data_IF_542717900977
#
_entry.id   IF_542717900977
#
_cell.length_a   1.000
_cell.length_b   1.000
_cell.length_c   1.000
_cell.angle_alpha   90.00
_cell.angle_beta   90.00
_cell.angle_gamma   90.00
#
_symmetry.space_group_name_H-M   'P 1'
#
loop_
_entity.id
_entity.type
_entity.pdbx_description
1 polymer ?
#
# COMPACT_ATOMS: atom_id res chain seq x y z
N UNK A 1 -1.49 -38.52 62.57
CA UNK A 1 -1.55 -40.25 63.88
C UNK A 1 -2.67 -40.89 62.34
N UNK A 2 -2.38 -42.22 61.68
CA UNK A 2 -3.01 -42.99 60.89
C UNK A 2 -3.89 -42.34 60.29
N UNK A 3 -3.32 -42.28 58.77
CA UNK A 3 -3.61 -43.91 57.49
C UNK A 3 -4.32 -43.92 56.88
N UNK A 4 -3.90 -43.89 55.09
CA UNK A 4 -4.39 -44.76 53.90
C UNK A 4 -5.75 -44.90 53.86
N UNK A 5 -6.22 -44.64 52.05
CA UNK A 5 -5.46 -45.21 50.66
C UNK A 5 -6.64 -44.58 49.59
N UNK A 6 -5.89 -43.97 48.73
CA UNK A 6 -6.46 -44.86 47.51
C UNK A 6 -7.84 -44.94 47.17
N UNK A 7 -7.94 -44.79 45.76
CA UNK A 7 -7.38 -44.99 44.50
C UNK A 7 -8.48 -44.29 43.32
N UNK A 8 -8.28 -44.38 42.22
CA UNK A 8 -8.94 -44.45 40.93
C UNK A 8 -8.90 -43.24 39.84
N UNK A 9 -7.90 -42.36 39.09
CA UNK A 9 -7.92 -43.03 38.04
C UNK A 9 -8.49 -43.21 37.06
N UNK A 10 -8.35 -42.55 35.93
CA UNK A 10 -8.61 -42.73 34.58
C UNK A 10 -7.85 -41.64 33.86
N UNK A 11 -7.53 -42.36 32.80
CA UNK A 11 -6.96 -42.42 31.64
C UNK A 11 -7.32 -41.17 30.99
N UNK A 12 -6.59 -40.92 30.04
CA UNK A 12 -6.70 -40.45 28.53
C UNK A 12 -7.11 -41.34 27.76
N UNK A 13 -7.79 -41.49 26.65
CA UNK A 13 -7.85 -42.12 25.33
C UNK A 13 -8.34 -41.05 24.00
N UNK A 14 -6.55 -41.02 23.29
CA UNK A 14 -6.35 -40.91 22.10
C UNK A 14 -7.53 -41.34 20.87
N UNK A 15 -7.71 -41.42 20.44
CA UNK A 15 -8.54 -41.64 19.05
C UNK A 15 -7.97 -40.92 17.97
N UNK A 16 -7.33 -40.68 16.99
CA UNK A 16 -7.36 -40.40 15.74
C UNK A 16 -7.90 -41.58 14.64
N UNK A 17 -8.44 -41.13 13.44
CA UNK A 17 -8.09 -41.24 11.89
C UNK A 17 -9.57 -41.71 11.55
N UNK A 18 -9.82 -41.11 9.93
CA UNK A 18 -10.15 -41.28 8.88
C UNK A 18 -12.10 -41.52 8.79
N UNK A 19 -12.31 -40.86 8.03
CA UNK A 19 -12.31 -40.48 6.70
C UNK A 19 -13.37 -40.08 5.85
N UNK A 20 -13.31 -39.35 4.95
CA UNK A 20 -14.52 -38.95 3.05
C UNK A 20 -15.74 -38.23 4.00
N UNK A 21 -16.40 -37.46 3.13
CA UNK A 21 -15.78 -36.16 2.11
C UNK A 21 -16.67 -35.64 1.30
N UNK A 22 -16.79 -35.02 0.69
CA UNK A 22 -17.69 -34.03 -0.41
C UNK A 22 -18.51 -32.55 0.65
N UNK A 23 -18.49 -31.45 0.15
CA UNK A 23 -17.93 -30.77 -1.09
C UNK A 23 -17.30 -30.00 -1.28
N UNK A 24 -16.13 -29.51 -2.00
CA UNK A 24 -15.29 -28.64 -2.58
C UNK A 24 -15.86 -27.58 -3.40
N UNK A 25 -15.95 -26.53 -2.71
CA UNK A 25 -16.61 -25.29 -3.99
C UNK A 25 -15.34 -24.78 -4.69
N UNK A 26 -15.39 -24.68 -6.07
CA UNK A 26 -14.01 -24.58 -6.64
C UNK A 26 -13.13 -23.66 -5.93
N UNK A 27 -12.01 -23.84 -5.58
CA UNK A 27 -10.91 -22.97 -5.98
C UNK A 27 -10.89 -21.20 -6.21
N UNK A 28 -10.68 -20.68 -4.98
CA UNK A 28 -10.01 -20.01 -4.56
C UNK A 28 -8.69 -19.73 -4.33
N UNK A 29 -7.82 -20.21 -4.97
CA UNK A 29 -6.36 -20.73 -4.28
C UNK A 29 -6.21 -19.34 -3.85
N UNK A 30 -6.22 -18.58 -2.28
CA UNK A 30 -6.26 -17.41 -1.92
C UNK A 30 -4.69 -16.74 -2.35
N UNK A 31 -5.11 -15.45 -3.38
CA UNK A 31 -4.30 -14.63 -3.10
C UNK A 31 -3.92 -14.20 -1.57
N UNK A 32 -2.97 -14.54 -1.44
CA UNK A 32 -2.18 -13.68 -0.26
C UNK A 32 -2.84 -12.17 0.41
N UNK A 33 -3.46 -12.28 1.40
CA UNK A 33 -4.15 -11.16 1.60
C UNK A 33 -3.37 -10.00 1.88
N UNK A 34 -3.35 -8.94 0.83
CA UNK A 34 -2.40 -8.15 0.36
C UNK A 34 -2.05 -7.01 2.29
N UNK A 35 -1.01 -6.85 2.00
CA UNK A 35 -0.54 -6.01 3.42
C UNK A 35 -0.91 -4.43 3.32
N UNK A 36 -1.05 -3.72 4.58
CA UNK A 36 -1.67 -2.71 4.28
C UNK A 36 -1.35 -1.50 3.72
N UNK A 37 0.50 -1.76 3.08
CA UNK A 37 1.40 -1.05 2.42
C UNK A 37 0.62 -1.28 1.23
N UNK A 38 0.44 -2.40 0.46
CA UNK A 38 0.23 -2.78 -0.80
C UNK A 38 -1.38 -2.05 -0.70
N UNK A 39 -1.98 -2.21 -0.07
CA UNK A 39 -3.47 -1.90 -0.46
C UNK A 39 -3.43 -0.45 -0.37
N UNK A 40 -2.58 0.21 0.53
CA UNK A 40 -2.40 1.74 0.21
C UNK A 40 -1.98 2.50 -1.30
N UNK A 41 -0.99 1.56 -1.55
CA UNK A 41 -0.87 1.63 -2.95
C UNK A 41 -1.85 1.75 -3.72
N UNK A 42 -2.11 0.39 -4.17
CA UNK A 42 -3.17 0.37 -5.08
C UNK A 42 -4.03 1.54 -4.82
N UNK A 43 -4.85 1.68 -3.86
CA UNK A 43 -5.38 3.01 -3.24
C UNK A 43 -4.79 4.00 -4.21
N UNK A 44 -3.60 4.04 -4.03
CA UNK A 44 -3.52 5.75 -4.77
C UNK A 44 -3.53 5.56 -6.71
N UNK A 45 -2.79 4.44 -6.80
CA UNK A 45 -2.92 4.44 -7.91
C UNK A 45 -4.59 4.50 -8.56
N UNK A 46 -5.30 3.43 -8.50
CA UNK A 46 -6.66 3.21 -8.68
C UNK A 46 -6.99 5.34 -8.40
N UNK A 47 -6.57 5.43 -7.69
CA UNK A 47 -7.05 6.94 -7.41
C UNK A 47 -7.00 8.02 -8.82
N UNK A 48 -5.36 7.90 -8.95
CA UNK A 48 -5.25 8.68 -10.26
C UNK A 48 -5.33 8.23 -11.44
N UNK A 49 -4.96 6.99 -11.94
CA UNK A 49 -5.00 5.88 -13.05
C UNK A 49 -6.39 5.82 -13.15
N UNK A 50 -7.64 5.68 -12.46
CA UNK A 50 -8.78 5.41 -12.55
C UNK A 50 -9.78 6.11 -12.24
N UNK A 51 -10.03 6.69 -10.87
CA UNK A 51 -11.08 7.50 -10.45
C UNK A 51 -11.30 8.80 -10.73
N UNK A 52 -10.14 9.64 -10.76
CA UNK A 52 -9.82 10.45 -11.40
C UNK A 52 -10.31 10.98 -12.56
N UNK A 53 -9.67 10.15 -13.77
CA UNK A 53 -9.69 10.78 -15.39
C UNK A 53 -11.09 9.91 -15.32
N UNK A 54 -12.40 9.24 -14.68
CA UNK A 54 -14.06 8.79 -14.68
C UNK A 54 -14.47 10.50 -14.34
N UNK A 55 -14.11 10.92 -13.10
CA UNK A 55 -14.36 12.14 -12.15
C UNK A 55 -14.32 13.16 -13.59
N UNK A 56 -13.15 13.22 -13.78
CA UNK A 56 -13.27 14.07 -15.13
C UNK A 56 -14.35 13.80 -16.46
N UNK A 57 -14.39 13.08 -17.18
CA UNK A 57 -15.43 12.26 -18.18
C UNK A 57 -16.58 12.41 -17.83
N UNK A 58 -17.26 12.70 -16.58
CA UNK A 58 -18.39 12.99 -16.07
C UNK A 58 -18.76 14.52 -15.65
N UNK A 59 -17.41 15.25 -15.73
CA UNK A 59 -17.96 16.79 -15.22
C UNK A 59 -18.08 16.61 -13.38
N UNK A 60 -17.99 15.86 -12.93
CA UNK A 60 -18.70 15.72 -11.41
C UNK A 60 -17.90 16.75 -10.54
N UNK A 61 -19.01 17.03 -9.83
CA UNK A 61 -18.23 18.57 -8.76
C UNK A 61 -16.87 17.91 -8.28
N UNK A 62 -16.44 16.81 -8.23
CA UNK A 62 -15.41 16.51 -7.65
C UNK A 62 -14.14 16.33 -8.36
N UNK A 63 -14.54 16.46 -9.81
CA UNK A 63 -13.29 16.26 -10.90
C UNK A 63 -12.14 17.13 -10.79
N UNK A 64 -12.35 18.70 -10.44
CA UNK A 64 -11.73 19.49 -10.53
C UNK A 64 -10.55 19.20 -9.08
N UNK A 65 -11.47 18.90 -7.98
CA UNK A 65 -10.57 18.39 -6.75
C UNK A 65 -10.22 16.98 -6.37
N UNK A 66 -10.60 16.25 -7.04
CA UNK A 66 -9.83 15.02 -6.96
C UNK A 66 -8.45 15.05 -6.59
N UNK A 67 -7.35 15.97 -7.33
CA UNK A 67 -6.03 15.84 -7.48
C UNK A 67 -5.79 16.80 -6.02
N UNK A 68 -6.38 17.36 -5.19
CA UNK A 68 -6.44 18.00 -4.12
C UNK A 68 -6.98 17.35 -2.82
N UNK A 69 -7.61 15.95 -3.23
CA UNK A 69 -8.23 15.30 -2.45
C UNK A 69 -6.75 14.54 -1.17
N UNK A 70 -7.56 14.74 -0.30
CA UNK A 70 -6.87 13.82 1.05
C UNK A 70 -7.03 12.31 0.77
N UNK A 71 -6.46 11.09 0.92
CA UNK A 71 -6.75 9.55 1.17
C UNK A 71 -6.72 9.42 1.84
N UNK A 72 -7.46 8.70 2.77
CA UNK A 72 -6.80 7.80 4.23
C UNK A 72 -7.94 6.88 4.52
N UNK A 73 -6.82 6.00 4.58
CA UNK A 73 -7.43 4.47 4.81
C UNK A 73 -7.71 4.29 6.12
N UNK A 74 -9.21 3.92 6.73
CA UNK A 74 -9.27 3.43 7.81
C UNK A 74 -9.90 1.97 8.06
N UNK A 75 -9.38 0.96 8.28
CA UNK A 75 -9.95 -0.19 7.69
C UNK A 75 -10.47 -0.64 6.86
N UNK A 76 -11.46 -0.60 6.32
CA UNK A 76 -12.36 -1.13 5.42
C UNK A 76 -12.82 0.50 4.88
N UNK A 77 -12.93 1.18 5.34
CA UNK A 77 -13.44 2.41 4.94
C UNK A 77 -12.18 3.86 4.22
N UNK A 78 -12.49 4.30 2.68
CA UNK A 78 -11.74 5.44 3.23
C UNK A 78 -12.31 6.63 2.87
N UNK A 79 -11.42 7.22 4.17
CA UNK A 79 -11.92 8.59 4.07
C UNK A 79 -11.48 9.97 2.89
N UNK A 80 -12.49 10.77 2.61
CA UNK A 80 -11.53 11.93 1.41
C UNK A 80 -12.10 13.01 1.95
N UNK A 81 -10.82 13.51 2.25
CA UNK A 81 -10.99 15.21 2.59
C UNK A 81 -10.81 16.43 1.51
N UNK A 82 -11.41 16.71 1.41
CA UNK A 82 -11.62 18.04 0.25
C UNK A 82 -11.05 19.82 1.51
N UNK A 83 -10.24 20.49 0.36
CA UNK A 83 -10.38 21.79 1.20
C UNK A 83 -11.17 22.69 0.73
N UNK A 84 -13.05 21.93 0.04
CA UNK A 84 -13.70 22.79 -0.31
C UNK A 84 -14.68 22.23 0.23
N UNK A 85 -15.92 23.11 0.21
CA UNK A 85 -16.78 23.13 0.84
C UNK A 85 -18.15 22.56 0.00
N UNK A 86 -18.93 21.15 -0.34
CA UNK A 86 -20.09 21.15 -1.33
C UNK A 86 -21.36 21.34 -1.09
N UNK A 87 -21.18 22.06 0.26
CA UNK A 87 -22.46 22.61 1.22
C UNK A 87 -22.98 21.08 2.01
N UNK A 88 -24.54 21.11 1.69
CA UNK A 88 -25.28 19.87 2.75
C UNK A 88 -25.31 18.39 1.68
N UNK A 89 -24.59 18.49 0.85
CA UNK A 89 -24.82 17.34 0.11
C UNK A 89 -23.64 16.66 0.20
N UNK A 90 -23.94 14.88 -0.05
CA UNK A 90 -22.53 14.24 0.44
C UNK A 90 -22.52 14.28 -1.31
N UNK A 91 -20.84 14.50 -1.70
CA UNK A 91 -21.17 14.57 -2.77
C UNK A 91 -20.49 12.68 -3.98
N UNK A 92 -21.49 11.62 -2.86
CA UNK A 92 -21.21 10.61 -3.13
C UNK A 92 -23.07 9.65 -3.23
N UNK A 93 -23.56 11.01 -2.73
CA UNK A 93 -25.37 10.58 -2.77
C UNK A 93 -26.12 10.37 -4.20
N UNK A 94 -25.38 10.51 -5.63
CA UNK A 94 -25.58 10.35 -6.49
C UNK A 94 -25.64 9.01 -7.29
N UNK A 95 -25.22 8.43 -7.02
CA UNK A 95 -24.81 6.41 -7.79
C UNK A 95 -23.59 6.61 -7.90
N UNK A 96 -22.95 7.94 -7.73
CA UNK A 96 -20.88 7.82 -8.42
C UNK A 96 -20.42 7.31 -7.33
N UNK A 97 -20.97 7.07 -6.08
CA UNK A 97 -20.24 6.94 -4.75
C UNK A 97 -19.67 5.22 -5.06
N UNK A 98 -20.81 4.51 -5.81
CA UNK A 98 -21.06 2.97 -5.74
C UNK A 98 -20.37 2.42 -6.59
N UNK A 99 -20.20 3.20 -7.91
CA UNK A 99 -19.10 3.24 -9.25
C UNK A 99 -17.74 3.37 -8.28
N UNK A 100 -17.45 4.19 -7.88
CA UNK A 100 -16.00 4.46 -7.16
C UNK A 100 -15.83 3.61 -6.34
N UNK A 101 -16.87 3.02 -5.14
CA UNK A 101 -16.22 1.67 -4.53
C UNK A 101 -16.15 0.58 -4.97
N UNK A 102 -17.14 0.33 -6.09
CA UNK A 102 -16.49 -0.32 -7.34
C UNK A 102 -15.19 -0.58 -7.86
N UNK A 103 -14.68 0.50 -8.22
CA UNK A 103 -13.55 0.70 -8.72
C UNK A 103 -12.20 0.30 -7.32
N UNK A 104 -12.62 1.08 -6.64
CA UNK A 104 -11.33 0.77 -5.29
C UNK A 104 -11.46 -0.29 -5.13
N UNK A 105 -12.67 -1.30 -4.79
CA UNK A 105 -12.81 -2.02 -4.22
C UNK A 105 -12.19 -3.61 -5.01
N UNK A 106 -12.17 -3.53 -6.52
CA UNK A 106 -11.80 -4.13 -7.20
C UNK A 106 -10.20 -4.29 -7.01
N UNK A 107 -9.88 -2.86 -7.29
CA UNK A 107 -7.84 -2.80 -6.68
C UNK A 107 -7.41 -3.10 -6.15
N UNK A 108 -8.37 -2.99 -4.61
CA UNK A 108 -7.66 -3.79 -3.45
C UNK A 108 -8.50 -5.10 -3.07
N UNK A 109 -8.98 -5.76 -4.12
CA UNK A 109 -9.39 -6.91 -3.75
C UNK A 109 -10.35 -7.06 -2.37
N UNK A 110 -11.60 -5.70 -2.26
CA UNK A 110 -12.51 -5.73 -1.72
C UNK A 110 -11.71 -5.36 -0.51
N UNK A 111 -11.20 -4.69 0.22
CA UNK A 111 -9.99 -3.92 1.61
C UNK A 111 -10.80 -2.68 1.37
N UNK A 112 -11.55 -2.14 0.59
CA UNK A 112 -12.18 -1.25 0.73
C UNK A 112 -13.74 -1.08 0.52
N UNK A 113 -14.70 -0.98 1.17
CA UNK A 113 -16.44 -1.17 1.10
C UNK A 113 -17.36 0.10 1.46
N UNK A 114 -16.06 0.96 1.90
CA UNK A 114 -16.81 2.63 2.06
C UNK A 114 -16.43 3.68 1.76
N UNK A 115 -17.10 4.61 1.47
CA UNK A 115 -16.58 6.01 1.51
C UNK A 115 -17.04 7.01 2.36
N UNK A 116 -16.39 7.98 3.61
CA UNK A 116 -16.98 8.99 3.48
C UNK A 116 -16.07 10.60 2.98
N UNK A 117 -16.86 11.16 3.16
CA UNK A 117 -16.80 12.52 2.61
C UNK A 117 -16.45 13.70 3.80
N UNK A 118 -15.51 14.19 3.63
CA UNK A 118 -15.23 15.71 4.89
C UNK A 118 -14.60 16.68 4.42
N UNK A 119 -15.41 17.64 4.70
CA UNK A 119 -14.88 19.04 3.84
C UNK A 119 -13.85 19.59 5.09
N UNK A 120 -12.63 19.72 5.03
CA UNK A 120 -12.05 21.08 5.98
C UNK A 120 -10.81 21.74 5.26
N UNK A 121 -11.42 23.03 5.08
CA UNK A 121 -10.81 24.21 5.15
C UNK A 121 -9.22 24.48 5.38
N UNK A 122 -9.10 23.88 6.24
CA UNK A 122 -7.62 24.41 7.19
C UNK A 122 -6.71 22.63 7.14
N UNK A 123 -6.97 22.36 5.46
CA UNK A 123 -6.13 20.94 5.46
C UNK A 123 -4.72 21.32 5.06
N UNK A 124 -3.60 21.68 6.06
CA UNK A 124 -2.07 22.15 4.86
C UNK A 124 -1.78 21.26 4.65
N UNK A 125 -0.52 21.03 4.26
CA UNK A 125 0.33 19.62 3.22
C UNK A 125 1.02 19.20 4.42
N UNK A 126 0.38 17.86 4.08
CA UNK A 126 1.21 16.69 4.90
C UNK A 126 2.54 17.41 5.62
N UNK A 127 3.05 17.28 7.46
CA UNK A 127 4.05 17.54 7.73
C UNK A 127 4.81 16.25 7.38
N UNK A 128 6.41 16.45 7.14
CA UNK A 128 7.20 15.31 7.18
C UNK A 128 6.74 14.24 8.02
N UNK A 129 6.55 14.48 9.78
CA UNK A 129 6.21 12.97 10.65
C UNK A 129 5.00 12.82 10.45
N UNK A 130 3.62 13.76 9.93
CA UNK A 130 1.95 12.63 9.60
C UNK A 130 2.16 12.05 8.88
N UNK A 131 3.13 12.27 7.68
CA UNK A 131 2.57 10.90 6.14
C UNK A 131 3.48 9.84 6.40
N UNK A 132 2.26 9.27 7.38
CA UNK A 132 2.63 7.54 7.39
C UNK A 132 2.33 6.60 6.01
N UNK A 133 2.92 5.72 6.07
CA UNK A 133 3.00 4.69 5.32
C UNK A 133 1.54 4.19 4.74
N UNK A 134 0.88 4.09 5.03
CA UNK A 134 -1.03 3.80 4.97
C UNK A 134 -1.26 4.96 4.37
N UNK A 135 -0.98 6.36 4.41
CA UNK A 135 -1.55 7.19 4.10
C UNK A 135 -2.04 7.18 2.08
N UNK A 136 -2.54 7.39 1.39
CA UNK A 136 -2.90 6.96 0.11
C UNK A 136 -2.25 8.11 -0.54
N UNK A 137 -2.86 9.58 -0.11
CA UNK A 137 -3.18 10.91 -0.86
C UNK A 137 -2.93 11.83 -0.14
N UNK A 138 -2.48 12.85 -0.09
CA UNK A 138 -2.28 14.08 0.77
C UNK A 138 -2.45 15.26 -0.64
N UNK A 139 -3.05 16.53 0.31
CA UNK A 139 -3.39 17.79 -0.64
C UNK A 139 -1.49 18.47 -1.10
N UNK A 140 -1.38 18.00 -2.23
CA UNK A 140 -0.39 19.03 -2.78
C UNK A 140 0.95 17.68 -3.18
N UNK A 141 0.37 16.63 -2.84
CA UNK A 141 1.20 15.96 -3.37
C UNK A 141 1.22 15.66 -5.23
N UNK A 142 1.96 15.61 -5.73
CA UNK A 142 2.12 15.54 -6.93
C UNK A 142 1.52 14.15 -7.13
N UNK A 143 0.32 14.34 -8.19
CA UNK A 143 -0.12 13.91 -8.94
C UNK A 143 0.27 12.96 -9.99
N UNK A 144 1.18 13.98 -11.29
CA UNK A 144 1.86 13.28 -12.05
C UNK A 144 2.66 13.42 -12.51
N UNK A 145 3.29 12.94 -11.24
CA UNK A 145 4.37 12.42 -11.02
C UNK A 145 4.71 11.11 -12.09
N UNK A 146 5.96 11.49 -12.63
CA UNK A 146 5.89 10.12 -13.50
C UNK A 146 6.81 9.09 -13.21
N UNK A 147 6.54 7.83 -12.77
CA UNK A 147 7.50 6.87 -11.56
C UNK A 147 8.58 6.50 -12.17
N UNK A 148 8.68 6.73 -13.60
CA UNK A 148 10.03 6.14 -14.61
C UNK A 148 11.06 7.65 -14.03
N UNK A 149 10.87 8.97 -14.11
CA UNK A 149 11.62 9.78 -13.58
C UNK A 149 12.13 9.73 -12.14
N UNK A 150 11.41 9.49 -11.19
CA UNK A 150 11.40 9.20 -10.07
C UNK A 150 12.47 8.03 -10.09
N UNK A 151 12.66 6.88 -10.70
CA UNK A 151 13.22 5.71 -10.43
C UNK A 151 13.96 5.92 -10.80
N UNK A 152 14.46 6.93 -12.40
CA UNK A 152 15.96 7.41 -12.72
C UNK A 152 16.96 7.39 -12.15
N UNK A 153 16.04 8.85 -11.61
CA UNK A 153 16.75 10.06 -10.57
C UNK A 153 17.31 9.25 -9.40
N UNK A 154 16.56 8.16 -8.90
CA UNK A 154 17.01 7.38 -7.30
C UNK A 154 17.76 6.66 -7.84
N UNK A 155 17.64 6.02 -9.33
CA UNK A 155 18.91 4.71 -9.65
C UNK A 155 20.12 5.89 -10.11
N UNK A 156 20.20 6.94 -10.21
CA UNK A 156 21.21 7.52 -10.80
C UNK A 156 22.41 7.39 -9.77
N UNK A 157 21.74 7.65 -8.50
CA UNK A 157 22.06 7.74 -7.43
C UNK A 157 22.46 6.49 -5.85
N UNK A 158 22.13 5.61 -6.68
CA UNK A 158 22.29 4.18 -6.06
C UNK A 158 23.42 3.50 -5.91
N UNK A 159 24.71 4.09 -5.27
CA UNK A 159 25.86 3.74 -5.28
C UNK A 159 25.61 2.49 -4.39
N UNK A 160 26.76 1.09 -4.58
CA UNK A 160 26.36 -0.38 -4.03
C UNK A 160 27.98 -0.82 -4.18
N UNK A 161 28.04 -1.53 -2.87
CA UNK A 161 29.85 -2.02 -2.40
C UNK A 161 29.79 -3.60 -2.90
N UNK A 162 28.88 -3.82 -3.07
CA UNK A 162 29.14 -5.50 -3.38
C UNK A 162 27.94 -5.91 -4.61
N UNK A 163 28.10 -6.96 -5.40
CA UNK A 163 26.97 -7.21 -6.26
C UNK A 163 25.62 -7.66 -5.45
N UNK A 164 25.58 -8.72 -4.35
CA UNK A 164 25.09 -8.98 -3.72
C UNK A 164 23.73 -8.43 -2.95
N UNK A 165 24.49 -6.84 -2.82
CA UNK A 165 23.38 -5.56 -2.63
C UNK A 165 23.26 -4.82 -3.66
N UNK A 166 23.77 -4.46 -4.85
CA UNK A 166 22.95 -4.71 -6.35
C UNK A 166 21.85 -5.34 -6.78
N UNK A 167 22.07 -6.56 -6.73
CA UNK A 167 21.11 -7.79 -6.48
C UNK A 167 19.48 -7.77 -5.81
N UNK A 168 20.09 -7.00 -4.73
CA UNK A 168 19.13 -6.96 -3.29
C UNK A 168 18.26 -5.81 -3.87
N UNK A 169 18.54 -4.65 -4.48
CA UNK A 169 18.55 -3.26 -4.68
C UNK A 169 17.99 -3.47 -6.15
N UNK A 170 18.23 -4.38 -7.12
CA UNK A 170 17.72 -4.28 -8.51
C UNK A 170 16.32 -4.83 -8.16
N UNK A 171 15.88 -5.64 -7.47
CA UNK A 171 14.75 -6.14 -7.53
C UNK A 171 13.71 -5.49 -7.05
N UNK A 172 13.58 -4.10 -6.80
CA UNK A 172 12.71 -3.24 -6.17
C UNK A 172 12.25 -2.33 -7.54
N UNK A 173 11.08 -2.03 -7.24
CA UNK A 173 10.53 -1.37 -8.51
C UNK A 173 9.79 0.20 -7.95
N UNK A 174 9.77 1.29 -8.39
CA UNK A 174 9.42 2.39 -7.66
C UNK A 174 7.52 2.44 -7.97
N UNK A 175 7.34 2.08 -6.99
CA UNK A 175 5.51 1.73 -6.85
C UNK A 175 4.14 2.65 -6.95
N UNK A 176 5.16 3.88 -6.07
CA UNK A 176 4.47 5.05 -5.81
C UNK A 176 5.10 6.38 -5.40
N UNK A 177 5.21 7.36 -5.48
CA UNK A 177 5.95 8.45 -5.20
C UNK A 177 5.10 9.58 -4.46
N UNK A 178 5.05 10.03 -3.38
CA UNK A 178 4.44 11.54 -2.81
C UNK A 178 5.56 12.54 -2.88
N UNK A 179 5.20 13.67 -2.22
CA UNK A 179 5.72 14.27 -1.83
C UNK A 179 6.99 14.31 -0.93
N UNK A 180 6.59 13.31 0.22
CA UNK A 180 7.75 12.82 1.45
C UNK A 180 8.06 11.28 1.53
N UNK A 181 7.06 10.59 0.58
CA UNK A 181 7.69 9.33 0.78
C UNK A 181 7.67 8.33 -0.75
N UNK A 182 8.20 7.40 -0.72
CA UNK A 182 8.49 6.84 -1.48
C UNK A 182 7.94 5.10 -1.55
N UNK A 183 7.05 4.78 -2.23
CA UNK A 183 7.05 3.27 -1.71
C UNK A 183 7.57 2.35 -2.59
N UNK A 184 8.28 1.60 -2.68
CA UNK A 184 9.17 0.52 -3.34
C UNK A 184 8.21 -1.08 -3.37
N UNK A 185 8.12 -1.17 -3.98
CA UNK A 185 7.85 -2.94 -4.40
C UNK A 185 8.50 -3.88 -4.80
N UNK A 186 8.34 -4.82 -4.25
CA UNK A 186 9.48 -6.59 -4.87
C UNK A 186 8.16 -7.22 -5.07
N UNK A 187 8.69 -7.93 -5.95
CA UNK A 187 7.44 -9.22 -6.17
C UNK A 187 7.32 -10.50 -4.57
N UNK A 188 8.18 -10.23 -4.14
CA UNK A 188 7.73 -11.12 -3.12
C UNK A 188 8.46 -10.75 -1.68
N UNK A 189 8.22 -11.29 -0.83
CA UNK A 189 8.41 -11.14 0.91
C UNK A 189 10.07 -10.93 0.86
N UNK A 190 10.53 -12.47 0.71
CA UNK A 190 11.63 -12.76 0.47
C UNK A 190 12.82 -11.47 -0.11
N UNK A 191 12.24 -10.77 -1.43
CA UNK A 191 12.71 -10.11 -1.97
C UNK A 191 12.86 -8.58 -1.59
N UNK A 192 11.63 -8.59 -0.50
CA UNK A 192 11.47 -7.31 0.07
C UNK A 192 12.17 -7.00 1.27
N UNK A 193 12.41 -8.27 2.13
CA UNK A 193 13.21 -8.00 3.28
C UNK A 193 14.69 -8.38 3.02
N UNK A 194 15.19 -8.59 2.09
CA UNK A 194 16.61 -8.58 1.44
C UNK A 194 17.25 -7.63 1.82
N UNK A 195 16.67 -6.04 1.72
CA UNK A 195 17.42 -4.98 2.15
C UNK A 195 17.99 -4.66 3.41
N UNK A 196 17.11 -5.08 4.27
CA UNK A 196 17.26 -5.50 5.52
C UNK A 196 18.46 -6.33 6.00
N UNK A 197 18.45 -7.61 5.37
CA UNK A 197 19.54 -8.45 5.84
C UNK A 197 20.31 -8.19 4.54
N UNK A 198 20.79 -7.99 4.07
CA UNK A 198 21.93 -7.34 3.07
C UNK A 198 22.77 -6.48 2.79
N UNK A 199 24.02 -6.69 3.68
CA UNK A 199 25.03 -5.83 3.78
C UNK A 199 25.30 -4.84 2.49
N UNK A 200 25.35 -3.62 3.22
CA UNK A 200 25.25 -2.18 2.33
C UNK A 200 23.98 -2.00 1.34
N UNK A 201 22.93 -2.69 1.10
CA UNK A 201 21.81 -2.70 0.42
C UNK A 201 21.05 -1.78 1.21
N UNK A 202 20.81 -1.68 2.28
CA UNK A 202 19.83 -0.63 3.37
C UNK A 202 20.34 0.72 3.24
N UNK A 203 21.70 0.84 3.60
CA UNK A 203 22.32 2.30 3.15
C UNK A 203 22.89 2.83 2.18
N UNK A 204 23.05 1.97 1.11
CA UNK A 204 23.10 2.29 -0.59
C UNK A 204 21.58 3.00 -0.48
N UNK A 205 20.35 2.41 -0.30
CA UNK A 205 19.25 2.70 -0.72
C UNK A 205 18.60 4.06 0.03
N UNK A 206 19.28 3.81 1.11
CA UNK A 206 19.23 5.26 2.36
C UNK A 206 19.63 6.67 1.58
N UNK A 207 20.91 6.43 1.35
CA UNK A 207 21.79 8.06 0.90
C UNK A 207 21.54 8.17 -0.69
N UNK A 208 20.47 6.87 -1.74
CA UNK A 208 19.65 7.36 -2.83
C UNK A 208 18.63 7.95 -3.01
N UNK A 209 17.79 7.53 -1.53
CA UNK A 209 16.43 8.28 -1.71
C UNK A 209 16.68 9.41 -0.87
N UNK A 210 18.13 9.80 0.15
CA UNK A 210 17.99 11.03 1.01
C UNK A 210 18.52 12.23 -0.35
N UNK A 211 19.39 11.42 -1.33
CA UNK A 211 19.78 12.85 -1.93
C UNK A 211 18.59 12.93 -2.88
N UNK A 212 17.65 12.14 -3.31
CA UNK A 212 16.49 12.43 -4.49
C UNK A 212 15.58 13.92 -3.50
N UNK A 213 15.52 13.34 -2.16
CA UNK A 213 14.38 13.76 -1.74
C UNK A 213 14.95 15.27 -0.81
N UNK A 214 16.54 15.30 -1.18
CA UNK A 214 16.91 16.39 -0.64
C UNK A 214 16.91 16.69 1.19
N UNK A 215 16.17 15.53 1.78
CA UNK A 215 16.30 15.91 3.36
C UNK A 215 16.51 14.01 3.71
N UNK A 216 16.35 13.58 5.26
CA UNK A 216 16.10 12.45 5.59
C UNK A 216 15.08 11.34 5.22
N UNK A 217 15.43 10.93 4.21
CA UNK A 217 14.98 9.83 3.34
C UNK A 217 13.41 8.91 4.42
N UNK A 218 12.59 9.07 4.02
CA UNK A 218 11.22 8.08 4.27
C UNK A 218 10.87 7.62 2.97
N UNK A 219 10.63 6.09 3.11
CA UNK A 219 10.60 4.81 1.66
C UNK A 219 10.01 3.87 2.81
N UNK A 220 9.70 2.90 2.06
CA UNK A 220 8.72 1.47 2.68
C UNK A 220 9.05 0.68 1.33
N UNK A 221 9.48 -0.61 1.93
CA UNK A 221 9.56 -1.49 0.66
C UNK A 221 8.58 -2.32 1.38
N UNK A 222 7.53 -3.00 0.11
CA UNK A 222 6.71 -4.02 0.90
C UNK A 222 6.59 -4.81 -0.34
N UNK A 223 5.75 -6.39 -0.35
CA UNK A 223 5.70 -7.28 -1.64
C UNK A 223 3.99 -7.08 -2.23
N UNK A 224 4.50 -6.68 -3.75
CA UNK A 224 3.22 -6.76 -4.35
C UNK A 224 3.44 -7.31 -5.76
N UNK A 225 2.99 -8.50 -6.37
CA UNK A 225 4.21 -9.01 -7.35
C UNK A 225 3.14 -7.94 -8.43
N UNK A 226 1.94 -7.74 -8.61
CA UNK A 226 1.08 -7.15 -9.33
C UNK A 226 1.95 -5.99 -10.25
N UNK A 227 2.21 -4.79 -8.76
CA UNK A 227 2.39 -3.87 -8.96
C UNK A 227 3.72 -3.63 -9.21
N UNK A 228 4.55 -4.52 -9.05
CA UNK A 228 5.91 -4.91 -9.14
C UNK A 228 6.13 -4.93 -10.83
N UNK A 229 5.66 -6.32 -11.20
CA UNK A 229 5.34 -6.38 -12.55
C UNK A 229 4.98 -4.75 -13.65
N UNK A 230 4.07 -3.87 -13.08
CA UNK A 230 3.55 -2.81 -13.93
C UNK A 230 4.47 -1.57 -13.13
N UNK A 231 5.82 -1.52 -12.70
CA UNK A 231 6.26 -0.13 -11.74
C UNK A 231 7.78 -0.11 -12.55
N UNK A 232 8.26 0.69 -12.51
CA UNK A 232 9.50 0.72 -13.33
C UNK A 232 10.90 0.71 -12.20
N UNK A 233 11.92 -0.10 -13.02
CA UNK A 233 13.17 -0.80 -12.18
C UNK A 233 14.17 0.12 -11.39
N UNK A 234 14.35 -0.25 -9.96
CA UNK A 234 15.90 0.29 -9.58
C UNK A 234 17.07 -0.09 -10.78
N UNK A 235 17.61 0.42 -11.01
CA UNK A 235 18.75 0.11 -11.60
C UNK A 235 20.52 0.52 -10.68
N UNK A 236 21.05 0.13 -9.92
CA UNK A 236 22.11 -0.04 -9.00
C UNK A 236 23.48 -0.27 -10.07
N UNK A 237 23.95 0.86 -9.82
CA UNK A 237 25.35 1.00 -10.49
C UNK A 237 26.34 0.58 -9.28
N UNK A 238 27.41 -0.62 -9.88
CA UNK A 238 28.36 -0.74 -9.30
C UNK A 238 29.47 0.45 -10.06
#
# INVERSE_FOLDING_TARGET
MVERGNEGSIAATDTASDGLDEEGAPGVYGRSALGDVAIAVRLRRAWVEEVGPFLDDIDHDLARLWPATHLRRRGLVLDLGTPVDFGLGDPFGDGVGETILRMLGSATHGAIRDLTWHHNAAMGPPTRQKAGRLDVFAPGDPVDMKLEQASAAISKRLRVESEAAAEALGGLRVAAVGRHMVWLAATDDRAAKAIGTTPGAASGLYEAVRKWQKATPKYCTYADESIAANSPALQPTF
#
